data_IF_874315469912
#
_entry.id   IF_874315469912
#
_cell.length_a   1.000
_cell.length_b   1.000
_cell.length_c   1.000
_cell.angle_alpha   90.00
_cell.angle_beta   90.00
_cell.angle_gamma   90.00
#
_symmetry.space_group_name_H-M   'P 1'
#
loop_
_entity.id
_entity.type
_entity.pdbx_description
1 polymer ?
#
# COMPACT_ATOMS: atom_id res chain seq x y z
N UNK A 1 12.40 9.49 2.52
CA UNK A 1 11.94 8.74 2.75
C UNK A 1 10.47 10.14 3.72
N UNK A 2 9.30 9.20 3.86
CA UNK A 2 8.53 10.73 3.96
C UNK A 2 8.90 11.10 5.15
N UNK A 3 8.57 12.61 5.63
CA UNK A 3 8.89 13.39 6.61
C UNK A 3 7.41 13.42 7.49
N UNK A 4 6.91 12.42 7.26
CA UNK A 4 5.28 12.28 8.49
C UNK A 4 5.88 11.47 9.69
N UNK A 5 5.73 12.24 11.04
CA UNK A 5 5.73 11.80 12.01
C UNK A 5 4.80 10.62 12.20
N UNK A 6 4.58 9.53 12.50
CA UNK A 6 3.97 8.00 12.81
C UNK A 6 4.03 7.79 13.96
N UNK A 7 2.94 8.08 15.07
CA UNK A 7 2.94 7.77 16.44
C UNK A 7 3.47 6.30 16.73
N UNK A 8 4.38 6.09 17.83
CA UNK A 8 4.72 4.45 17.94
C UNK A 8 3.06 3.44 18.38
N UNK A 9 3.42 3.04 17.90
CA UNK A 9 2.27 1.66 18.29
C UNK A 9 2.60 0.14 17.87
N UNK A 10 1.16 -1.09 17.85
CA UNK A 10 1.49 -1.85 17.28
C UNK A 10 1.08 -1.78 16.13
N UNK A 11 1.99 -2.96 15.51
CA UNK A 11 1.31 -3.27 13.57
C UNK A 11 2.66 -2.71 13.06
N UNK A 12 2.15 -2.84 11.53
CA UNK A 12 2.91 -2.06 10.78
C UNK A 12 2.82 -0.61 10.82
N UNK A 13 3.97 0.34 10.43
CA UNK A 13 4.21 1.84 10.06
C UNK A 13 2.96 2.41 9.30
N UNK A 14 2.69 1.74 8.15
CA UNK A 14 1.85 2.05 7.11
C UNK A 14 0.19 1.65 7.45
N UNK A 15 -0.18 0.90 8.46
CA UNK A 15 -1.30 0.81 8.76
C UNK A 15 -1.42 1.74 9.79
N UNK A 16 -0.99 1.85 10.85
CA UNK A 16 -0.66 3.29 12.00
C UNK A 16 -0.58 4.38 11.15
N UNK A 17 0.01 4.98 9.98
CA UNK A 17 -0.02 6.30 8.98
C UNK A 17 -1.47 6.54 8.53
N UNK A 18 -2.55 5.38 8.28
CA UNK A 18 -3.32 5.94 7.65
C UNK A 18 -4.52 5.88 9.25
N UNK A 19 -4.39 5.54 10.59
CA UNK A 19 -5.42 5.60 11.60
C UNK A 19 -5.10 7.48 11.99
N UNK A 20 -4.08 8.10 11.08
CA UNK A 20 -3.85 9.29 11.24
C UNK A 20 -4.70 10.03 10.49
N UNK A 21 -5.14 9.21 8.95
CA UNK A 21 -5.62 9.84 7.90
C UNK A 21 -7.49 9.24 7.54
N UNK A 22 -8.33 8.41 8.80
CA UNK A 22 -8.94 7.33 8.30
C UNK A 22 -9.84 7.43 7.46
N UNK A 23 -10.43 8.59 6.75
CA UNK A 23 -11.15 8.45 5.62
C UNK A 23 -9.76 7.78 4.01
N UNK A 24 -9.25 8.43 4.11
CA UNK A 24 -8.09 7.84 3.07
C UNK A 24 -7.73 6.58 3.39
N UNK A 25 -7.78 6.16 4.67
CA UNK A 25 -7.02 5.04 4.75
C UNK A 25 -8.69 3.96 4.75
N UNK A 26 -9.98 4.20 4.78
CA UNK A 26 -10.85 3.59 3.92
C UNK A 26 -10.48 3.05 2.46
N UNK A 27 -10.34 4.27 1.75
CA UNK A 27 -10.42 4.11 0.35
C UNK A 27 -9.26 3.70 -0.13
N UNK A 28 -8.27 3.71 0.61
CA UNK A 28 -6.69 2.60 0.69
C UNK A 28 -7.00 1.54 0.88
N UNK A 29 -7.53 1.10 1.68
CA UNK A 29 -8.37 -0.30 2.06
C UNK A 29 -8.75 -0.93 1.16
N UNK A 30 -9.78 -0.45 0.31
CA UNK A 30 -10.65 -1.06 -1.10
C UNK A 30 -10.27 -0.92 -2.30
N UNK A 31 -9.09 0.19 -2.28
CA UNK A 31 -7.95 0.05 -3.29
C UNK A 31 -6.91 -0.92 -3.75
N UNK A 32 -6.94 -2.01 -1.89
CA UNK A 32 -5.87 -2.99 -1.78
C UNK A 32 -6.52 -4.01 -2.00
N UNK A 33 -8.09 -4.10 -1.36
CA UNK A 33 -8.52 -5.27 -2.01
C UNK A 33 -8.68 -5.34 -3.48
N UNK A 34 -9.06 -4.48 -3.75
CA UNK A 34 -9.95 -4.46 -5.40
C UNK A 34 -8.14 -4.77 -6.51
N UNK A 35 -7.13 -4.44 -5.70
CA UNK A 35 -5.62 -4.75 -6.52
C UNK A 35 -5.51 -6.78 -6.36
N UNK A 36 -5.43 -6.63 -4.83
CA UNK A 36 -4.60 -7.91 -4.54
C UNK A 36 -5.75 -9.10 -4.14
N UNK A 37 -7.45 -9.08 -4.20
CA UNK A 37 -8.08 -10.19 -4.14
C UNK A 37 -9.01 -10.02 -5.02
N UNK A 38 -9.21 -8.85 -5.76
CA UNK A 38 -10.24 -9.12 -6.80
C UNK A 38 -9.86 -8.85 -8.58
N UNK A 39 -8.62 -9.18 -8.40
CA UNK A 39 -7.95 -9.19 -9.54
C UNK A 39 -7.90 -9.79 -10.73
N UNK A 40 -7.94 -9.79 -11.72
CA UNK A 40 -7.97 -10.23 -13.16
C UNK A 40 -7.38 -10.92 -13.42
N UNK A 41 -5.82 -10.43 -13.01
CA UNK A 41 -4.23 -11.06 -13.01
C UNK A 41 -4.56 -12.28 -12.18
N UNK A 42 -3.12 -13.27 -13.14
CA UNK A 42 -2.72 -14.15 -11.84
C UNK A 42 -2.02 -13.41 -10.95
N UNK A 43 -1.36 -14.14 -9.50
CA UNK A 43 -0.47 -13.77 -8.79
C UNK A 43 0.63 -13.00 -9.14
N UNK A 44 1.41 -14.13 -10.32
CA UNK A 44 2.73 -13.91 -10.99
C UNK A 44 2.47 -12.84 -11.72
N UNK A 45 1.72 -12.27 -12.48
CA UNK A 45 1.51 -11.30 -13.41
C UNK A 45 1.32 -10.06 -12.75
N UNK A 46 0.80 -10.14 -11.79
CA UNK A 46 0.11 -8.91 -10.39
C UNK A 46 1.64 -8.56 -9.77
N UNK A 47 2.42 -9.18 -9.27
CA UNK A 47 3.54 -9.19 -8.21
C UNK A 47 4.71 -8.35 -9.42
N UNK A 48 4.84 -9.16 -10.75
CA UNK A 48 5.62 -7.89 -11.88
C UNK A 48 5.38 -6.62 -12.16
N UNK A 49 3.71 -6.77 -12.22
CA UNK A 49 3.52 -5.36 -12.07
C UNK A 49 3.60 -4.14 -11.19
N UNK A 50 3.21 -4.98 -10.15
CA UNK A 50 3.70 -4.15 -8.73
C UNK A 50 5.21 -3.71 -9.23
N UNK A 51 6.06 -4.72 -9.24
CA UNK A 51 7.32 -4.54 -8.89
C UNK A 51 7.63 -3.40 -9.56
N UNK A 52 7.25 -3.84 -11.18
CA UNK A 52 7.49 -2.70 -11.99
C UNK A 52 7.15 -0.98 -11.77
N UNK A 53 5.51 -0.77 -11.11
CA UNK A 53 5.33 0.21 -10.72
C UNK A 53 6.57 0.82 -9.73
N UNK A 54 6.82 0.24 -9.01
CA UNK A 54 7.55 0.47 -7.71
C UNK A 54 8.80 1.13 -8.11
N UNK A 55 9.49 0.30 -8.86
CA UNK A 55 10.63 0.80 -9.82
C UNK A 55 10.39 2.43 -10.28
N UNK A 56 9.62 2.04 -11.28
CA UNK A 56 9.18 3.48 -12.18
C UNK A 56 9.25 4.80 -10.87
N UNK A 57 8.69 4.32 -9.96
CA UNK A 57 8.61 5.30 -8.76
C UNK A 57 9.87 5.22 -7.95
N UNK A 58 10.87 4.79 -7.90
CA UNK A 58 12.19 4.65 -7.51
C UNK A 58 11.81 4.25 -6.18
N UNK A 59 10.63 3.38 -5.96
CA UNK A 59 10.19 2.97 -4.45
C UNK A 59 10.86 1.52 -4.31
N UNK A 60 11.70 1.53 -3.11
CA UNK A 60 12.73 -0.18 -2.62
C UNK A 60 11.61 -0.93 -2.39
N UNK A 61 11.42 -1.76 -3.01
CA UNK A 61 10.80 -2.59 -2.40
C UNK A 61 11.52 -3.68 -1.78
#
# INVERSE_FOLDING_TARGET
MARINVPDGEGLEAHRMWKLAPHMGAGMSAMSEAVYVKSSLSVREREVARMRIAQLNQCVV
#
